data_IF_806844534695
#
_entry.id   IF_806844534695
#
_cell.length_a   1.000
_cell.length_b   1.000
_cell.length_c   1.000
_cell.angle_alpha   90.00
_cell.angle_beta   90.00
_cell.angle_gamma   90.00
#
_symmetry.space_group_name_H-M   'P 1'
#
loop_
_entity.id
_entity.type
_entity.pdbx_description
1 polymer ?
#
# COMPACT_ATOMS: atom_id res chain seq x y z
N UNK A 1 -1.85 12.76 11.54
CA UNK A 1 -1.10 11.78 12.21
C UNK A 1 0.15 12.55 12.35
N UNK A 2 0.89 12.45 13.34
CA UNK A 2 2.57 12.46 13.26
C UNK A 2 3.42 10.94 12.70
N UNK A 3 4.06 11.65 11.79
CA UNK A 3 4.94 10.37 11.21
C UNK A 3 6.18 9.92 12.07
N UNK A 4 6.31 9.09 12.69
CA UNK A 4 7.90 8.88 13.40
C UNK A 4 8.99 8.48 11.92
N UNK A 5 8.41 7.61 11.06
CA UNK A 5 9.33 7.11 10.28
C UNK A 5 8.31 6.45 9.58
N UNK A 6 9.73 6.63 8.11
CA UNK A 6 9.04 6.40 6.63
C UNK A 6 10.34 6.01 6.22
N UNK A 7 10.12 4.97 5.08
CA UNK A 7 11.23 4.44 4.23
C UNK A 7 10.03 3.34 3.50
N UNK A 8 11.46 2.68 2.35
CA UNK A 8 10.95 1.57 1.73
C UNK A 8 11.22 0.24 2.61
N UNK A 9 10.24 -0.34 1.86
CA UNK A 9 10.43 -2.10 2.99
C UNK A 9 10.50 -3.29 2.00
N UNK A 10 11.55 -3.95 2.62
CA UNK A 10 11.75 -5.03 1.36
C UNK A 10 12.31 -6.43 2.41
N UNK A 11 10.89 -7.26 1.94
CA UNK A 11 11.23 -8.50 3.18
C UNK A 11 12.02 -9.54 2.00
N UNK A 12 13.28 -10.20 1.90
CA UNK A 12 13.74 -11.01 1.20
C UNK A 12 13.09 -12.15 1.02
N UNK A 13 13.01 -12.94 0.24
CA UNK A 13 12.10 -14.08 0.41
C UNK A 13 13.27 -14.97 0.55
N UNK A 14 13.00 -16.52 1.40
CA UNK A 14 13.95 -17.53 1.52
C UNK A 14 13.05 -18.39 1.14
N UNK A 15 13.85 -19.64 0.72
CA UNK A 15 13.33 -20.78 0.27
C UNK A 15 12.65 -21.01 0.18
N UNK A 16 11.88 -21.00 1.58
CA UNK A 16 10.68 -21.68 2.28
C UNK A 16 9.34 -20.67 2.01
N UNK A 17 9.49 -19.28 1.91
CA UNK A 17 8.00 -18.30 1.97
C UNK A 17 8.98 -16.98 1.14
N UNK A 18 8.00 -16.96 0.15
CA UNK A 18 7.66 -15.60 -0.13
C UNK A 18 7.99 -14.20 -0.03
N UNK A 19 9.07 -13.62 -0.30
CA UNK A 19 9.10 -12.10 0.10
C UNK A 19 8.00 -11.55 -0.13
N UNK A 20 8.10 -10.07 0.57
CA UNK A 20 7.13 -9.26 0.35
C UNK A 20 7.40 -7.46 0.17
N UNK A 21 7.69 -7.07 -1.18
CA UNK A 21 7.99 -5.82 -1.25
C UNK A 21 6.74 -5.02 -1.05
N UNK A 22 6.86 -4.00 -0.50
CA UNK A 22 6.30 -2.70 0.02
C UNK A 22 6.83 -1.56 -0.25
N UNK A 23 6.21 -0.32 -1.00
CA UNK A 23 6.43 0.25 -1.68
C UNK A 23 7.42 1.50 -0.49
N UNK A 24 6.23 1.66 0.63
CA UNK A 24 6.43 2.52 1.49
C UNK A 24 5.77 1.96 2.98
N UNK A 25 6.74 2.16 3.76
CA UNK A 25 5.82 1.54 4.80
C UNK A 25 5.80 2.91 5.94
N UNK A 26 5.01 3.17 6.67
CA UNK A 26 4.77 4.97 7.23
C UNK A 26 4.15 4.59 8.74
N UNK A 27 4.85 5.01 10.18
CA UNK A 27 4.83 4.29 11.06
C UNK A 27 4.04 5.62 12.02
N UNK A 28 3.14 5.87 12.19
CA UNK A 28 2.76 6.69 13.53
C UNK A 28 2.61 6.34 14.66
N UNK A 29 2.69 7.72 15.53
CA UNK A 29 2.86 7.83 16.87
C UNK A 29 1.94 6.66 17.44
N UNK A 30 1.11 6.27 16.91
CA UNK A 30 -0.27 5.93 17.52
C UNK A 30 -0.25 4.03 17.09
N UNK A 31 0.79 3.68 16.73
CA UNK A 31 1.24 2.33 16.35
C UNK A 31 0.70 1.52 15.08
N UNK A 32 0.26 2.55 14.30
CA UNK A 32 -0.19 2.44 12.91
C UNK A 32 0.66 2.45 11.72
N UNK A 33 0.28 1.44 10.96
CA UNK A 33 1.48 1.13 9.95
C UNK A 33 0.70 1.95 8.65
N UNK A 34 0.63 2.77 7.83
CA UNK A 34 0.31 2.57 6.65
C UNK A 34 0.97 2.22 5.54
N UNK A 35 0.53 0.78 4.80
CA UNK A 35 1.22 0.48 3.28
C UNK A 35 1.02 1.08 2.29
N UNK A 36 1.51 1.67 1.64
CA UNK A 36 1.61 2.38 1.07
C UNK A 36 2.19 1.93 -0.61
N UNK A 37 1.01 1.55 -1.46
CA UNK A 37 1.41 0.73 -2.55
C UNK A 37 1.30 1.87 -3.47
N UNK A 38 2.33 1.79 -4.30
CA UNK A 38 2.52 2.76 -5.43
C UNK A 38 2.34 2.13 -6.94
N UNK A 39 0.93 1.88 -7.60
CA UNK A 39 0.62 1.55 -9.03
C UNK A 39 1.08 2.23 -10.20
N UNK A 40 1.92 2.69 -10.75
CA UNK A 40 2.19 3.40 -12.08
C UNK A 40 1.51 2.15 -13.48
N UNK A 41 0.52 2.32 -13.70
CA UNK A 41 -0.12 1.56 -14.08
C UNK A 41 -0.58 2.56 -15.51
N UNK A 42 -0.66 1.98 -17.43
CA UNK A 42 -1.38 2.81 -18.43
C UNK A 42 -2.32 2.59 -18.23
N UNK A 43 -3.38 1.71 -17.32
CA UNK A 43 -5.14 1.39 -17.74
C UNK A 43 -5.52 1.27 -15.97
N UNK A 44 -6.29 2.10 -15.97
CA UNK A 44 -6.67 2.08 -14.90
C UNK A 44 -6.58 1.15 -13.91
N UNK A 45 -6.32 0.83 -12.24
CA UNK A 45 -6.24 -0.35 -11.71
C UNK A 45 -7.40 -1.18 -11.49
N UNK A 46 -7.37 -2.19 -11.63
CA UNK A 46 -8.64 -3.65 -11.25
C UNK A 46 -8.88 -3.77 -10.03
N UNK A 47 -9.78 -4.20 -9.59
CA UNK A 47 -10.58 -4.73 -8.15
C UNK A 47 -9.17 -5.46 -7.73
N UNK A 48 -8.17 -6.54 -8.35
CA UNK A 48 -7.68 -7.28 -8.04
C UNK A 48 -6.41 -6.82 -6.97
N UNK A 49 -6.14 -5.86 -7.53
CA UNK A 49 -5.10 -4.83 -6.39
C UNK A 49 -5.38 -5.05 -5.24
N UNK A 50 -6.68 -5.32 -4.84
CA UNK A 50 -6.65 -5.66 -2.95
C UNK A 50 -6.46 -6.71 -2.87
N UNK A 51 -6.46 -7.49 -3.35
CA UNK A 51 -5.90 -9.11 -3.11
C UNK A 51 -4.02 -9.08 -3.46
N UNK A 52 -3.74 -8.19 -4.06
CA UNK A 52 -1.90 -8.00 -4.23
C UNK A 52 -1.90 -7.50 -2.57
N UNK A 53 -2.22 -6.32 -2.26
CA UNK A 53 -2.15 -5.58 -1.26
C UNK A 53 -2.54 -6.33 0.26
N UNK A 54 -3.80 -7.37 0.31
CA UNK A 54 -3.29 -8.00 1.20
C UNK A 54 -2.77 -9.20 1.34
N UNK A 55 -2.30 -10.02 -0.34
CA UNK A 55 -1.67 -10.61 0.29
C UNK A 55 -0.14 -10.61 0.90
N UNK A 56 0.61 -9.04 0.86
CA UNK A 56 1.51 -8.19 1.54
C UNK A 56 1.42 -8.06 2.81
N UNK A 57 0.17 -7.87 3.08
CA UNK A 57 -0.32 -7.37 4.41
C UNK A 57 0.30 -8.76 5.37
N UNK A 58 -0.43 -9.82 4.52
CA UNK A 58 -0.81 -11.36 5.52
C UNK A 58 0.93 -11.39 5.48
N UNK A 59 1.89 -11.28 4.84
CA UNK A 59 3.38 -11.47 4.46
C UNK A 59 3.96 -10.80 6.11
N UNK A 60 3.47 -8.98 6.00
CA UNK A 60 3.90 -8.51 7.02
C UNK A 60 4.43 -8.93 8.59
N UNK A 61 5.24 -9.19 9.08
CA UNK A 61 5.86 -9.35 10.48
C UNK A 61 5.30 -8.09 10.92
N UNK A 62 4.29 -7.54 11.06
CA UNK A 62 4.32 -6.67 12.19
C UNK A 62 4.37 -6.70 13.82
N UNK A 63 4.68 -6.12 14.36
CA UNK A 63 4.63 -6.11 15.89
C UNK A 63 3.33 -5.86 16.20
N UNK A 64 3.18 -6.73 17.73
CA UNK A 64 2.03 -6.88 18.27
C UNK A 64 1.16 -5.47 18.55
N UNK A 65 -0.24 -5.17 18.47
CA UNK A 65 -0.91 -3.99 18.41
C UNK A 65 -0.91 -2.91 17.75
N UNK A 66 0.21 -3.19 16.42
CA UNK A 66 -0.35 -2.22 15.57
C UNK A 66 -1.38 -2.42 14.70
N UNK A 67 -2.01 -1.01 14.17
CA UNK A 67 -2.90 -1.58 12.76
C UNK A 67 -2.08 -1.46 11.48
N UNK A 68 -2.90 -2.47 10.30
CA UNK A 68 -2.07 -1.61 9.15
C UNK A 68 -3.04 -1.16 8.75
N UNK A 69 -2.85 -0.16 7.90
CA UNK A 69 -3.97 0.24 7.06
C UNK A 69 -3.14 0.87 5.69
N UNK A 70 -3.55 0.05 4.50
CA UNK A 70 -3.38 0.26 2.96
C UNK A 70 -3.58 1.64 2.53
N UNK A 71 -2.58 2.04 1.67
CA UNK A 71 -3.29 3.18 1.02
C UNK A 71 -2.29 3.00 -0.77
N UNK A 72 -3.27 3.65 -1.43
CA UNK A 72 -2.92 3.24 -2.84
C UNK A 72 -2.86 4.39 -3.81
N UNK A 73 -1.62 4.72 -4.01
CA UNK A 73 -1.18 5.63 -4.93
C UNK A 73 -0.78 5.49 -6.60
N UNK A 74 -1.41 6.25 -7.24
CA UNK A 74 -2.24 5.77 -8.71
C UNK A 74 -2.14 6.54 -9.82
N UNK A 75 -1.88 6.66 -11.47
CA UNK A 75 -1.47 7.88 -11.99
C UNK A 75 -2.24 8.00 -13.47
N UNK A 76 -3.25 6.46 -13.37
CA UNK A 76 -4.05 6.51 -14.41
C UNK A 76 -5.62 5.68 -14.47
N UNK A 77 -5.91 5.96 -12.91
CA UNK A 77 -7.10 5.81 -12.40
C UNK A 77 -7.30 4.45 -11.64
N UNK A 78 -8.35 4.17 -10.95
CA UNK A 78 -8.96 2.68 -10.67
C UNK A 78 -10.10 2.55 -11.03
N UNK A 79 -10.63 1.29 -10.93
CA UNK A 79 -11.89 0.72 -11.37
C UNK A 79 -12.90 1.38 -10.72
N UNK A 80 -14.25 1.53 -10.77
CA UNK A 80 -15.23 1.57 -10.23
C UNK A 80 -15.49 1.13 -9.16
N UNK A 81 -15.12 -0.73 -8.90
CA UNK A 81 -15.17 -1.70 -8.25
C UNK A 81 -14.25 -1.06 -7.02
N UNK A 82 -13.25 -0.79 -7.31
CA UNK A 82 -11.72 -0.58 -6.34
C UNK A 82 -12.33 0.75 -5.91
N UNK A 83 -12.89 1.58 -6.00
CA UNK A 83 -13.21 2.82 -5.94
C UNK A 83 -13.89 2.88 -4.52
N UNK A 84 -15.11 1.85 -4.88
CA UNK A 84 -16.05 1.49 -3.86
C UNK A 84 -16.22 0.88 -2.90
N UNK A 85 -14.73 0.13 -2.85
CA UNK A 85 -14.65 -1.06 -1.55
C UNK A 85 -14.04 -0.54 -0.74
N UNK A 86 -13.73 0.30 -0.23
CA UNK A 86 -13.72 0.75 1.31
C UNK A 86 -12.45 0.05 1.95
N UNK A 87 -11.75 -0.35 0.89
CA UNK A 87 -10.79 -1.29 1.60
C UNK A 87 -9.53 -0.53 1.58
N UNK A 88 -9.27 0.43 0.64
CA UNK A 88 -7.88 1.52 1.16
C UNK A 88 -8.25 2.69 2.17
N UNK A 89 -7.18 2.74 2.82
CA UNK A 89 -7.86 4.18 3.97
C UNK A 89 -7.69 5.92 2.57
N UNK A 90 -6.94 5.53 1.54
CA UNK A 90 -6.50 6.41 0.89
C UNK A 90 -6.27 6.17 -0.41
N UNK A 91 -7.04 6.03 -1.38
CA UNK A 91 -6.91 6.56 -2.64
C UNK A 91 -6.50 7.67 -3.00
N UNK A 92 -4.97 7.84 -3.71
CA UNK A 92 -4.34 9.05 -3.81
C UNK A 92 -4.00 9.00 -5.49
N UNK A 93 -4.46 9.92 -6.04
CA UNK A 93 -4.35 9.93 -7.69
C UNK A 93 -3.08 11.23 -8.00
N UNK A 94 -2.09 10.64 -8.24
CA UNK A 94 -0.32 11.60 -8.33
C UNK A 94 -0.48 12.34 -9.42
N UNK A 95 -1.32 11.90 -10.49
CA UNK A 95 -0.90 12.56 -11.91
C UNK A 95 -0.96 13.95 -11.67
N UNK A 96 -1.83 14.39 -10.90
CA UNK A 96 -1.88 16.14 -10.69
C UNK A 96 -0.50 16.36 -10.48
N UNK A 97 0.50 15.56 -9.93
CA UNK A 97 1.93 16.12 -9.53
C UNK A 97 2.88 15.97 -10.84
N UNK A 98 2.52 15.00 -11.68
CA UNK A 98 3.14 14.92 -12.47
C UNK A 98 3.36 15.63 -14.07
N UNK A 99 2.53 16.93 -13.62
CA UNK A 99 1.84 17.80 -14.71
C UNK A 99 3.35 18.94 -14.86
N UNK A 100 3.60 18.71 -16.28
CA UNK A 100 4.85 19.77 -16.36
C UNK A 100 4.27 21.24 -17.25
#
# INVERSE_FOLDING_TARGET
>A
ADIVFSNPYLQNPTTRQKGCQIDYLIQTKFNTLFLCEIKFSKRELPITVIQEVQDKIDLLKAPRGFSIRPVLIHVNGVSEALSDSDYFSQIIDFSQFLKI
#
